data_IF_281805808860
#
_entry.id   IF_281805808860
#
_cell.length_a   1.000
_cell.length_b   1.000
_cell.length_c   1.000
_cell.angle_alpha   90.00
_cell.angle_beta   90.00
_cell.angle_gamma   90.00
#
_symmetry.space_group_name_H-M   'P 1'
#
loop_
_entity.id
_entity.type
_entity.pdbx_description
1 polymer ?
#
# COMPACT_ATOMS: atom_id res chain seq x y z
N UNK A 1 -4.76 10.89 -3.47
CA UNK A 1 -4.17 10.03 -2.96
C UNK A 1 -3.53 10.01 -1.45
N UNK A 2 -3.31 8.69 -1.05
CA UNK A 2 -2.80 8.45 0.59
C UNK A 2 -1.56 9.03 0.61
N UNK A 3 -0.47 8.83 -0.61
CA UNK A 3 0.64 9.34 -0.22
C UNK A 3 1.03 10.50 -0.11
N UNK A 4 0.17 11.69 -1.31
CA UNK A 4 0.33 13.21 -0.73
C UNK A 4 -0.62 13.71 0.30
N UNK A 5 -1.16 13.02 1.10
CA UNK A 5 -1.40 13.09 2.72
C UNK A 5 -0.24 12.93 3.76
N UNK A 6 0.26 11.97 3.50
CA UNK A 6 0.92 11.50 4.50
C UNK A 6 2.29 12.26 4.39
N UNK A 7 2.80 12.16 2.94
CA UNK A 7 3.89 13.26 2.87
C UNK A 7 3.31 14.92 3.56
N UNK A 8 1.92 15.26 3.41
CA UNK A 8 2.16 16.83 4.28
C UNK A 8 1.72 16.71 5.63
N UNK A 9 1.20 15.87 5.61
CA UNK A 9 0.60 15.61 7.45
C UNK A 9 1.29 15.00 8.11
N UNK A 10 2.52 14.24 7.87
CA UNK A 10 3.21 13.11 8.94
C UNK A 10 5.02 13.97 8.67
N UNK A 11 5.71 13.57 9.63
CA UNK A 11 7.16 14.27 9.33
C UNK A 11 8.01 12.16 8.88
N UNK A 12 6.81 11.44 9.22
CA UNK A 12 7.31 9.64 8.89
C UNK A 12 8.11 9.53 8.00
N UNK A 13 8.86 9.33 7.84
CA UNK A 13 9.79 8.02 6.19
C UNK A 13 8.55 7.58 5.65
N UNK A 14 8.38 7.54 4.54
CA UNK A 14 7.86 6.86 3.61
C UNK A 14 8.47 6.03 2.31
N UNK A 15 8.01 4.45 2.80
CA UNK A 15 8.35 3.89 1.52
C UNK A 15 6.75 3.67 1.03
N UNK A 16 7.37 3.29 -0.35
CA UNK A 16 6.25 2.97 -1.65
C UNK A 16 6.23 1.66 -2.00
N UNK A 17 5.56 0.91 -1.91
CA UNK A 17 5.92 -0.60 -2.82
C UNK A 17 4.75 -0.39 -4.11
N UNK A 18 5.00 -0.83 -5.41
CA UNK A 18 4.24 -1.19 -6.50
C UNK A 18 4.54 -2.72 -6.49
N UNK A 19 3.39 -3.04 -7.14
CA UNK A 19 3.24 -4.56 -7.68
C UNK A 19 3.93 -5.08 -8.43
N UNK A 20 4.11 -3.56 -9.95
CA UNK A 20 5.26 -4.04 -10.81
C UNK A 20 6.27 -2.95 -10.45
N UNK A 21 6.50 -2.20 -12.03
CA UNK A 21 7.58 -1.22 -11.81
C UNK A 21 6.18 0.27 -11.72
N UNK A 22 7.04 1.23 -11.23
CA UNK A 22 6.35 2.40 -11.37
C UNK A 22 6.03 2.59 -12.46
N UNK A 23 6.83 2.63 -13.96
CA UNK A 23 6.51 3.26 -14.97
C UNK A 23 4.84 2.21 -15.27
N UNK A 24 4.53 1.25 -14.61
CA UNK A 24 3.23 0.56 -15.21
C UNK A 24 2.16 0.93 -14.24
N UNK A 25 2.38 1.75 -13.44
CA UNK A 25 1.26 2.69 -12.04
C UNK A 25 0.93 3.84 -13.46
N UNK A 26 -0.52 4.41 -12.90
CA UNK A 26 -1.28 5.41 -13.19
C UNK A 26 -0.72 6.54 -13.36
N UNK A 27 -1.25 7.48 -14.50
CA UNK A 27 0.18 8.95 -14.26
C UNK A 27 -0.10 9.27 -12.88
N UNK A 28 -1.27 9.28 -12.52
CA UNK A 28 -1.51 10.26 -10.96
C UNK A 28 -0.49 9.61 -9.83
N UNK A 29 -0.66 8.80 -10.31
CA UNK A 29 0.02 7.95 -9.00
C UNK A 29 1.54 8.56 -9.39
N UNK A 30 2.19 8.16 -10.25
CA UNK A 30 3.10 8.75 -10.63
C UNK A 30 3.77 9.84 -10.26
N UNK A 31 2.73 11.09 -10.69
CA UNK A 31 3.18 12.41 -10.38
C UNK A 31 2.90 12.38 -8.99
N UNK A 32 2.11 12.00 -8.28
CA UNK A 32 2.46 12.11 -6.50
C UNK A 32 3.60 11.44 -6.13
N UNK A 33 4.05 9.79 -6.67
CA UNK A 33 5.43 9.65 -5.92
C UNK A 33 6.80 10.79 -6.50
N UNK A 34 6.38 11.85 -7.74
CA UNK A 34 7.42 12.36 -8.23
C UNK A 34 7.34 14.14 -6.86
N UNK A 35 5.98 14.03 -6.77
CA UNK A 35 5.83 15.53 -6.01
C UNK A 35 6.25 15.34 -4.68
N UNK A 36 6.44 13.93 -4.12
CA UNK A 36 6.77 13.71 -2.51
C UNK A 36 8.07 12.92 -3.16
N UNK A 37 9.32 13.01 -3.36
CA UNK A 37 10.44 12.44 -3.53
C UNK A 37 11.46 12.38 -2.64
N UNK A 38 11.27 13.89 -1.82
CA UNK A 38 12.24 14.30 -0.75
C UNK A 38 11.33 13.70 0.75
N UNK A 39 10.61 12.84 0.96
CA UNK A 39 9.83 12.10 1.41
C UNK A 39 9.91 10.76 1.76
N UNK A 40 10.19 10.30 0.47
CA UNK A 40 9.98 8.56 0.28
C UNK A 40 11.66 8.45 -0.10
N UNK A 41 11.81 7.21 1.41
CA UNK A 41 13.12 6.33 0.97
C UNK A 41 13.23 5.50 0.23
N UNK A 42 12.39 4.89 -0.22
CA UNK A 42 12.25 3.83 -1.07
C UNK A 42 11.11 2.95 -1.75
N UNK A 43 11.62 2.99 -2.83
CA UNK A 43 10.49 2.63 -3.32
C UNK A 43 10.55 0.77 -4.16
N UNK A 44 10.37 0.35 -3.54
CA UNK A 44 10.11 -0.97 -4.02
C UNK A 44 9.31 -1.63 -4.97
N UNK A 45 9.51 -2.01 -6.19
CA UNK A 45 8.70 -2.63 -7.41
C UNK A 45 9.05 -4.31 -7.03
N UNK A 46 7.67 -4.52 -7.23
CA UNK A 46 7.97 -6.24 -7.10
C UNK A 46 7.83 -6.88 -8.46
N UNK A 47 8.04 -6.11 -9.30
CA UNK A 47 8.33 -6.74 -10.95
C UNK A 47 7.11 -7.55 -11.61
N UNK A 48 6.09 -7.35 -11.25
CA UNK A 48 5.16 -7.74 -11.76
C UNK A 48 5.14 -7.49 -13.37
N UNK A 49 5.13 -8.75 -14.45
CA UNK A 49 4.90 -8.63 -15.31
C UNK A 49 3.29 -8.24 -15.55
N UNK A 50 2.48 -8.52 -14.97
CA UNK A 50 1.02 -8.43 -15.63
C UNK A 50 0.55 -8.01 -14.10
N UNK A 51 -0.12 -6.62 -14.37
CA UNK A 51 -0.29 -5.99 -12.93
C UNK A 51 -2.56 -6.65 -13.04
N UNK A 52 -2.03 -7.78 -12.44
CA UNK A 52 -3.70 -8.50 -12.18
C UNK A 52 -3.74 -8.94 -11.00
N UNK A 53 -4.88 -9.25 -10.33
CA UNK A 53 -5.38 -9.67 -8.70
C UNK A 53 -4.24 -10.36 -7.91
N UNK A 54 -3.35 -11.36 -8.62
CA UNK A 54 -2.01 -11.94 -8.10
C UNK A 54 -0.55 -10.96 -7.74
N UNK A 55 -0.80 -9.81 -8.21
CA UNK A 55 0.55 -9.10 -8.11
C UNK A 55 0.25 -7.94 -7.32
N UNK A 56 -0.98 -7.76 -7.02
CA UNK A 56 -1.90 -6.47 -5.82
C UNK A 56 -1.94 -7.83 -4.64
N UNK A 57 -2.44 -9.08 -4.79
CA UNK A 57 -1.91 -9.88 -3.86
C UNK A 57 -0.58 -9.76 -2.82
N UNK A 58 0.55 -9.90 -4.13
CA UNK A 58 1.80 -10.23 -3.69
C UNK A 58 2.57 -8.89 -2.81
N UNK A 59 2.12 -8.19 -3.29
CA UNK A 59 2.24 -6.58 -2.66
C UNK A 59 1.26 -6.08 -1.67
N UNK A 60 0.75 -6.62 -1.23
CA UNK A 60 -0.16 -5.83 -0.62
C UNK A 60 0.69 -7.19 1.05
N UNK A 61 0.68 -8.62 0.83
CA UNK A 61 1.55 -9.45 1.70
C UNK A 61 3.12 -9.18 1.86
N UNK A 62 3.60 -8.49 0.79
CA UNK A 62 4.92 -7.92 0.86
C UNK A 62 5.09 -6.94 1.85
N UNK A 63 4.20 -5.98 2.33
CA UNK A 63 3.82 -4.97 3.12
C UNK A 63 3.32 -5.31 4.35
N UNK A 64 2.59 -6.30 4.50
CA UNK A 64 1.86 -6.59 5.66
C UNK A 64 3.78 -8.15 6.56
N UNK A 65 4.07 -7.94 5.71
CA UNK A 65 5.17 -9.17 5.77
C UNK A 65 6.59 -8.47 6.99
N UNK A 66 6.17 -6.82 6.47
CA UNK A 66 7.51 -6.39 7.00
C UNK A 66 7.03 -4.90 7.98
N UNK A 67 5.54 -5.09 8.11
CA UNK A 67 5.19 -4.28 9.29
C UNK A 67 4.75 -4.78 10.46
N UNK A 68 4.81 -3.91 11.63
CA UNK A 68 4.19 -4.48 12.66
C UNK A 68 2.71 -4.30 13.22
N UNK A 69 2.23 -2.69 11.95
CA UNK A 69 1.00 -3.38 12.22
C UNK A 69 0.16 -2.89 10.81
N UNK A 70 -1.18 -2.86 10.39
CA UNK A 70 -1.57 -2.60 9.89
C UNK A 70 -2.60 -1.42 9.84
N UNK A 71 -3.23 -0.68 9.32
CA UNK A 71 -4.38 0.59 9.29
C UNK A 71 -4.70 0.66 7.78
N UNK A 72 -6.13 0.11 8.18
CA UNK A 72 -6.93 -0.11 6.99
C UNK A 72 -8.16 1.12 6.85
N UNK A 73 -8.52 1.38 5.56
CA UNK A 73 -9.79 2.36 5.72
C UNK A 73 -10.50 1.48 4.57
N UNK A 74 -11.54 0.48 5.20
CA UNK A 74 -12.70 -0.11 4.01
C UNK A 74 -13.57 0.89 3.81
N UNK A 75 -13.99 0.81 2.21
CA UNK A 75 -15.04 1.62 2.39
C UNK A 75 -16.50 0.46 2.23
N UNK A 76 -16.91 -0.75 2.24
CA UNK A 76 -17.25 -1.57 2.07
C UNK A 76 -17.18 -2.73 3.07
N UNK A 77 -18.41 -2.92 3.68
CA UNK A 77 -17.77 -4.48 4.77
C UNK A 77 -17.64 -5.92 4.18
N UNK A 78 -17.76 -5.53 2.59
CA UNK A 78 -17.51 -7.01 1.65
C UNK A 78 -15.76 -7.52 1.85
N UNK A 79 -15.77 -8.76 2.64
CA UNK A 79 -14.15 -9.56 2.73
C UNK A 79 -13.46 -9.61 1.64
N UNK A 80 -13.93 -9.40 0.29
CA UNK A 80 -13.40 -9.99 -0.95
C UNK A 80 -12.56 -8.45 -1.55
N UNK A 81 -13.08 -7.56 -0.82
CA UNK A 81 -12.09 -6.73 -1.15
C UNK A 81 -10.30 -6.82 -0.86
N UNK A 82 -9.78 -6.00 -2.16
CA UNK A 82 -8.40 -5.86 -1.72
C UNK A 82 -7.61 -4.94 -0.44
N UNK A 83 -8.87 -4.78 -0.07
CA UNK A 83 -8.17 -3.40 1.62
C UNK A 83 -8.73 -4.45 2.68
N UNK A 84 -9.50 -5.74 2.64
CA UNK A 84 -10.12 -6.43 3.86
C UNK A 84 -9.18 -7.84 3.74
N UNK A 85 -8.81 -7.89 2.24
CA UNK A 85 -8.06 -8.54 2.48
C UNK A 85 -6.45 -9.04 2.90
N UNK A 86 -5.99 -7.31 2.86
CA UNK A 86 -4.35 -6.97 3.23
C UNK A 86 -4.71 -7.10 4.99
N UNK A 87 -5.77 -6.74 5.67
CA UNK A 87 -6.55 -6.21 6.52
C UNK A 87 -6.76 -8.28 7.80
N UNK A 88 -6.90 -8.58 6.80
CA UNK A 88 -7.06 -10.32 7.63
C UNK A 88 -5.89 -11.05 7.30
N UNK A 89 -5.00 -10.68 6.56
CA UNK A 89 -3.82 -10.97 6.33
C UNK A 89 -3.01 -10.73 7.23
N UNK A 90 -3.18 -9.39 7.85
CA UNK A 90 -2.23 -8.89 8.99
C UNK A 90 -2.73 -9.44 10.17
N UNK A 91 -4.14 -9.62 10.68
CA UNK A 91 -4.43 -10.58 11.69
C UNK A 91 -3.85 -11.94 12.00
N UNK A 92 -3.90 -12.50 10.56
CA UNK A 92 -3.38 -14.33 9.93
C UNK A 92 -2.31 -14.38 10.34
N UNK A 93 -1.25 -12.85 10.78
CA UNK A 93 0.13 -13.32 10.62
C UNK A 93 0.05 -12.77 12.27
N UNK A 94 -1.04 -12.90 13.04
CA UNK A 94 -0.60 -12.45 14.54
C UNK A 94 -0.31 -11.09 14.46
N UNK A 95 -0.31 -9.62 13.54
CA UNK A 95 -0.17 -8.72 13.79
C UNK A 95 -1.27 -7.66 14.09
N UNK A 96 -1.28 -6.73 15.05
CA UNK A 96 -2.23 -5.85 15.41
C UNK A 96 -3.03 -5.29 14.07
N UNK A 97 -4.40 -4.85 13.86
CA UNK A 97 -4.67 -4.04 13.09
C UNK A 97 -5.52 -2.76 13.31
N UNK A 98 -5.78 -1.75 12.66
CA UNK A 98 -6.51 -0.53 12.70
C UNK A 98 -7.37 -0.63 11.91
N UNK A 99 -8.66 -0.59 12.20
CA UNK A 99 -9.94 -0.23 10.77
C UNK A 99 -10.52 1.26 11.30
N UNK A 100 -10.45 1.64 10.42
CA UNK A 100 -10.72 3.11 10.02
C UNK A 100 -11.94 2.89 9.12
N UNK A 101 -13.01 3.45 9.47
CA UNK A 101 -14.52 3.05 8.65
C UNK A 101 -14.45 4.57 8.10
N UNK A 102 -14.69 4.53 6.79
CA UNK A 102 -14.81 5.89 5.83
C UNK A 102 -16.07 5.55 4.93
#
# INVERSE_FOLDING_TARGET
LALLWLAERTTATITVVAPGTLGQQPDEARRAVDRSRDRISEIVELAAAELRAPAYHARNRWMVDRTSMTIGFPHVTEPSTGTWQTINYTAEQGKPRLIVPV
#
